data_IF_494441661797
#
_entry.id   IF_494441661797
#
_cell.length_a   1.000
_cell.length_b   1.000
_cell.length_c   1.000
_cell.angle_alpha   90.00
_cell.angle_beta   90.00
_cell.angle_gamma   90.00
#
_symmetry.space_group_name_H-M   'P 1'
#
loop_
_entity.id
_entity.type
_entity.pdbx_description
1 polymer ?
#
# COMPACT_ATOMS: atom_id res chain seq x y z
N UNK A 1 -3.63 2.71 -26.10
CA UNK A 1 -3.53 1.92 -24.64
C UNK A 1 -3.87 3.42 -24.02
N UNK A 2 -5.23 3.57 -23.30
CA UNK A 2 -5.58 4.25 -22.40
C UNK A 2 -4.97 4.41 -21.19
N UNK A 3 -4.81 5.57 -20.64
CA UNK A 3 -4.63 5.24 -19.28
C UNK A 3 -4.96 4.65 -18.33
N UNK A 4 -4.95 3.73 -17.52
CA UNK A 4 -5.45 3.55 -16.48
C UNK A 4 -5.73 4.47 -15.31
N UNK A 5 -7.19 4.30 -14.89
CA UNK A 5 -7.66 5.52 -13.72
C UNK A 5 -6.39 4.80 -12.82
N UNK A 6 -6.29 6.22 -12.55
CA UNK A 6 -5.28 6.29 -11.27
C UNK A 6 -6.33 6.11 -10.05
N UNK A 7 -6.63 5.24 -9.31
CA UNK A 7 -7.47 5.14 -8.19
C UNK A 7 -7.17 6.81 -7.73
N UNK A 8 -8.06 7.42 -7.14
CA UNK A 8 -7.77 8.28 -6.09
C UNK A 8 -7.27 7.80 -5.06
N UNK A 9 -6.85 8.67 -4.05
CA UNK A 9 -6.29 8.47 -3.10
C UNK A 9 -6.92 7.75 -2.00
N UNK A 10 -9.00 8.40 -1.93
CA UNK A 10 -9.85 7.82 -1.17
C UNK A 10 -10.10 6.09 -1.90
N UNK A 11 -10.36 5.88 -3.09
CA UNK A 11 -10.59 5.09 -3.77
C UNK A 11 -9.12 3.46 -3.67
N UNK A 12 -8.08 3.90 -3.95
CA UNK A 12 -7.42 3.29 -2.88
C UNK A 12 -7.39 2.56 -1.65
N UNK A 13 -7.45 3.56 -0.63
CA UNK A 13 -7.42 3.24 0.75
C UNK A 13 -8.62 2.38 0.96
N UNK A 14 -10.03 2.35 0.28
CA UNK A 14 -11.11 1.91 0.09
C UNK A 14 -10.51 0.21 -0.18
N UNK A 15 -10.38 0.09 -1.09
CA UNK A 15 -9.98 -0.96 -1.97
C UNK A 15 -8.87 -2.10 -1.32
N UNK A 16 -7.93 -1.14 -0.56
CA UNK A 16 -7.09 -1.74 0.19
C UNK A 16 -7.72 -2.73 1.44
N UNK A 17 -8.52 -1.79 2.31
CA UNK A 17 -9.59 -2.09 3.31
C UNK A 17 -10.22 -3.33 3.38
N UNK A 18 -11.27 -3.51 1.72
CA UNK A 18 -11.75 -4.27 1.45
C UNK A 18 -11.19 -5.78 1.82
N UNK A 19 -9.35 -5.60 1.37
CA UNK A 19 -8.84 -6.96 1.22
C UNK A 19 -8.32 -7.04 2.71
N UNK A 20 -7.91 -6.33 3.37
CA UNK A 20 -8.04 -6.44 4.76
C UNK A 20 -8.84 -7.28 5.40
N UNK A 21 -10.18 -6.91 5.03
CA UNK A 21 -11.61 -7.28 5.30
C UNK A 21 -10.92 -8.59 5.58
N UNK A 22 -10.97 -9.17 4.19
CA UNK A 22 -11.38 -10.82 3.75
C UNK A 22 -10.00 -11.17 4.52
N UNK A 23 -8.92 -11.08 5.18
CA UNK A 23 -7.85 -11.97 5.71
C UNK A 23 -7.24 -11.15 6.94
N UNK A 24 -7.59 -11.26 7.79
CA UNK A 24 -6.91 -10.80 9.23
C UNK A 24 -5.23 -11.30 9.05
N UNK A 25 -4.52 -11.91 8.27
CA UNK A 25 -2.68 -11.98 8.07
C UNK A 25 -3.03 -10.31 7.03
N UNK A 26 -3.31 -10.15 6.08
CA UNK A 26 -3.45 -9.31 5.37
C UNK A 26 -3.18 -7.59 6.36
N UNK A 27 -4.20 -7.97 7.03
CA UNK A 27 -4.60 -6.54 8.23
C UNK A 27 -3.62 -6.39 8.89
N UNK A 28 -3.17 -7.51 9.52
CA UNK A 28 -1.93 -7.29 10.34
C UNK A 28 -0.54 -7.17 9.63
N UNK A 29 -0.06 -7.32 8.22
CA UNK A 29 0.54 -6.79 7.94
C UNK A 29 0.76 -5.49 7.34
N UNK A 30 -0.81 -5.28 6.92
CA UNK A 30 -0.62 -3.50 6.43
C UNK A 30 -0.29 -2.57 7.82
N UNK A 31 -1.19 -3.55 9.07
CA UNK A 31 -1.03 -2.69 10.37
C UNK A 31 0.87 -2.13 10.51
N UNK A 32 1.56 -3.05 10.23
CA UNK A 32 3.05 -3.51 10.66
C UNK A 32 3.88 -2.43 9.56
N UNK A 33 3.20 -2.17 8.39
CA UNK A 33 3.88 -1.29 7.53
C UNK A 33 3.36 -0.34 7.54
N UNK A 34 2.31 0.18 8.33
CA UNK A 34 2.09 1.53 8.31
C UNK A 34 2.14 2.43 9.44
N UNK A 35 2.83 1.39 10.45
CA UNK A 35 2.90 1.87 11.83
C UNK A 35 4.82 1.86 11.77
N UNK A 36 5.29 1.75 10.85
CA UNK A 36 6.61 2.07 10.45
C UNK A 36 6.48 3.49 10.18
N UNK A 37 8.15 4.32 10.70
CA UNK A 37 8.88 5.50 10.33
C UNK A 37 8.54 5.87 8.88
N UNK A 38 7.62 7.01 8.41
CA UNK A 38 7.30 7.21 7.20
C UNK A 38 8.90 6.96 5.91
N UNK A 39 10.05 7.70 6.54
CA UNK A 39 10.97 7.68 5.59
C UNK A 39 11.69 6.01 5.40
N UNK A 40 11.43 5.47 6.56
CA UNK A 40 11.80 3.69 6.85
C UNK A 40 10.84 2.97 5.94
N UNK A 41 9.39 3.02 6.05
CA UNK A 41 8.48 2.51 4.58
C UNK A 41 8.97 2.98 3.74
N UNK A 42 9.20 4.18 3.02
CA UNK A 42 9.35 4.71 1.28
C UNK A 42 10.74 4.04 1.49
N UNK A 43 12.05 3.84 2.05
CA UNK A 43 13.02 3.12 1.49
C UNK A 43 12.62 1.93 1.57
N UNK A 44 12.05 1.12 2.11
CA UNK A 44 11.71 -0.26 2.42
C UNK A 44 11.05 -0.93 1.05
N UNK A 45 9.82 0.53 0.77
CA UNK A 45 8.85 0.05 -0.13
C UNK A 45 9.49 0.62 -1.51
N UNK A 46 10.90 1.19 -1.78
CA UNK A 46 11.54 1.62 -2.73
C UNK A 46 12.33 0.06 -3.14
N UNK A 47 12.64 -0.39 -2.16
CA UNK A 47 13.32 -1.73 -2.53
C UNK A 47 12.69 -2.71 -3.09
N UNK A 48 11.24 -2.79 -2.66
CA UNK A 48 10.43 -3.79 -2.91
C UNK A 48 9.51 -3.51 -4.66
N UNK A 49 9.75 -2.29 -4.67
CA UNK A 49 9.53 -1.54 -5.92
C UNK A 49 10.33 -1.87 -7.00
N UNK A 50 11.73 -1.84 -6.57
CA UNK A 50 12.74 -2.29 -7.38
C UNK A 50 13.03 -3.69 -7.71
N UNK A 51 12.45 -4.59 -7.00
CA UNK A 51 12.66 -5.81 -6.93
C UNK A 51 11.35 -6.40 -7.48
N UNK A 52 10.33 -5.91 -7.79
CA UNK A 52 9.37 -6.17 -8.42
C UNK A 52 9.50 -5.20 -9.64
N UNK A 53 9.68 -4.75 -10.40
CA UNK A 53 10.50 -4.35 -11.50
C UNK A 53 11.47 -5.32 -12.55
N UNK A 54 11.94 -5.79 -11.90
CA UNK A 54 12.87 -6.88 -12.19
C UNK A 54 11.99 -8.08 -12.66
N UNK A 55 11.19 -8.63 -11.91
CA UNK A 55 10.93 -10.03 -11.35
C UNK A 55 9.04 -9.82 -11.93
N UNK A 56 8.11 -8.78 -11.87
CA UNK A 56 6.91 -9.08 -12.06
C UNK A 56 6.22 -7.75 -13.20
N UNK A 57 5.89 -8.28 -14.22
CA UNK A 57 5.07 -7.25 -15.33
C UNK A 57 4.10 -6.74 -14.47
N UNK A 58 3.51 -6.65 -13.23
CA UNK A 58 2.55 -6.33 -12.32
C UNK A 58 2.42 -5.16 -12.29
N UNK A 59 1.80 -3.94 -12.93
CA UNK A 59 1.92 -2.32 -12.74
C UNK A 59 1.25 -2.11 -11.54
N UNK A 60 -0.01 -2.86 -11.81
CA UNK A 60 -1.37 -2.65 -10.53
C UNK A 60 -0.48 -2.77 -9.25
N UNK A 61 0.50 -3.81 -8.91
CA UNK A 61 1.15 -4.37 -7.40
C UNK A 61 2.59 -2.70 -7.19
N UNK A 62 3.28 -2.32 -8.59
CA UNK A 62 3.81 -0.98 -8.30
C UNK A 62 3.00 0.27 -8.06
N UNK A 63 1.79 0.12 -8.65
CA UNK A 63 0.94 1.14 -8.15
C UNK A 63 0.40 1.37 -6.81
N UNK A 64 0.14 0.18 -6.10
CA UNK A 64 -0.17 0.07 -4.83
C UNK A 64 1.28 -0.32 -3.73
N UNK A 65 2.14 -0.54 -4.11
CA UNK A 65 3.75 -0.16 -3.71
C UNK A 65 3.91 1.54 -3.53
N UNK A 66 3.58 2.39 -4.52
CA UNK A 66 4.02 3.92 -4.70
C UNK A 66 3.16 4.50 -4.11
N UNK A 67 1.56 4.11 -3.86
CA UNK A 67 0.40 4.37 -2.88
C UNK A 67 0.43 4.11 -1.30
N UNK A 68 1.21 3.56 -0.98
CA UNK A 68 1.33 3.22 0.46
C UNK A 68 3.08 3.76 1.07
N UNK A 69 3.67 4.54 0.08
CA UNK A 69 4.63 5.51 0.14
C UNK A 69 4.51 6.56 0.78
N UNK A 70 2.83 7.22 0.20
CA UNK A 70 2.54 8.39 0.97
C UNK A 70 1.69 8.35 2.00
N UNK A 71 2.37 9.09 2.97
CA UNK A 71 2.29 8.82 4.39
C UNK A 71 0.60 9.61 4.71
N UNK A 72 0.55 10.42 4.01
CA UNK A 72 -1.34 10.57 3.91
C UNK A 72 -2.07 9.32 4.09
N UNK A 73 -2.43 8.49 3.14
CA UNK A 73 -2.10 7.11 2.39
C UNK A 73 -2.52 5.67 3.59
N UNK A 74 -0.59 6.19 4.27
CA UNK A 74 -0.37 4.96 4.91
C UNK A 74 -0.95 5.30 7.06
N UNK A 75 -1.73 6.73 6.71
CA UNK A 75 -2.21 7.33 8.04
C UNK A 75 -3.84 6.83 7.89
N UNK A 76 -4.61 6.97 6.70
CA UNK A 76 -6.21 6.78 6.97
C UNK A 76 -5.72 5.13 7.10
N UNK A 77 -4.86 4.17 6.59
CA UNK A 77 -5.21 2.82 6.47
C UNK A 77 -5.16 2.40 7.79
N UNK A 78 -4.36 3.13 8.50
CA UNK A 78 -3.28 2.70 10.14
C UNK A 78 -4.90 2.87 10.73
N UNK A 79 -5.01 4.34 10.32
CA UNK A 79 -6.65 5.23 11.55
C UNK A 79 -7.90 4.07 11.17
N UNK A 80 -7.78 3.70 10.29
CA UNK A 80 -9.10 2.62 9.84
C UNK A 80 -8.74 1.15 9.89
N UNK A 81 -7.61 0.80 10.43
CA UNK A 81 -7.38 -0.63 10.50
C UNK A 81 -7.31 -0.91 12.40
N UNK A 82 -7.39 0.02 12.67
CA UNK A 82 -7.23 0.42 14.32
C UNK A 82 -5.70 -0.08 14.94
N UNK A 83 -5.48 0.32 16.17
CA UNK A 83 -4.08 -0.48 16.36
C UNK A 83 -3.97 -2.16 16.52
N UNK A 84 -2.45 -2.28 16.61
CA UNK A 84 -2.16 -3.97 16.19
C UNK A 84 -2.27 -4.52 17.40
#
# INVERSE_FOLDING_TARGET
>A
MTPRPELGADEFVDSVLEVAARDASIARVLREICGLDGAARASALDLVGAHLRIHSAAGDVLDCVLALKRDDVARRIAERLGPA
#
